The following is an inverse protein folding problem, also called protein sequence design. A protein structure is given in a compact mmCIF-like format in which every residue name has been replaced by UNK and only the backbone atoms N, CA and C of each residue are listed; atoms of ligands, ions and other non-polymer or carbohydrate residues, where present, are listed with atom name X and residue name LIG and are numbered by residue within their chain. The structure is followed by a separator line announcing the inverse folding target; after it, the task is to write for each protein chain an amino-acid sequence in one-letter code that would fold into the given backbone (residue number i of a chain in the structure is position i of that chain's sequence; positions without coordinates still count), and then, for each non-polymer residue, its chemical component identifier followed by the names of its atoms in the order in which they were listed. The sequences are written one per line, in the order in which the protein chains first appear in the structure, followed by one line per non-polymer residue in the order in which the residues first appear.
data_IF_852154496522
#
_entry.id   IF_852154496522
#
_cell.length_a   1.000
_cell.length_b   1.000
_cell.length_c   1.000
_cell.angle_alpha   90.00
_cell.angle_beta   90.00
_cell.angle_gamma   90.00
#
_symmetry.space_group_name_H-M   'P 1'
#
loop_
_entity.id
_entity.type
_entity.pdbx_description
1 polymer ?
#
# COMPACT_ATOMS: atom_id res chain seq x y z
N UNK A 1 14.70 61.01 -31.97
CA UNK A 1 13.62 61.06 -31.06
C UNK A 1 12.37 61.05 -31.28
N UNK A 2 11.28 59.86 -30.64
CA UNK A 2 11.64 59.02 -29.84
C UNK A 2 10.82 57.95 -30.28
N UNK A 3 10.96 56.53 -30.17
CA UNK A 3 10.52 55.15 -30.22
C UNK A 3 9.49 54.92 -29.59
N UNK A 4 8.66 54.33 -30.07
CA UNK A 4 7.11 53.59 -29.53
C UNK A 4 7.16 53.04 -28.14
N UNK A 5 6.37 53.19 -26.90
CA UNK A 5 6.39 52.64 -26.15
C UNK A 5 5.55 51.28 -26.07
N UNK A 6 6.66 50.28 -25.66
CA UNK A 6 6.22 49.16 -25.50
C UNK A 6 4.83 48.61 -24.09
N UNK A 7 3.82 47.92 -24.40
CA UNK A 7 2.83 48.07 -23.55
C UNK A 7 3.19 47.39 -22.39
N UNK A 8 2.85 48.13 -20.90
CA UNK A 8 3.07 47.34 -19.89
C UNK A 8 2.29 46.15 -19.53
N UNK A 9 2.94 45.27 -19.50
CA UNK A 9 1.97 43.95 -18.73
C UNK A 9 1.95 44.02 -17.39
N UNK A 10 0.50 44.82 -16.95
CA UNK A 10 0.32 45.06 -15.47
C UNK A 10 0.15 43.19 -14.96
N UNK A 11 0.80 43.06 -14.42
CA UNK A 11 0.52 41.43 -13.55
C UNK A 11 -0.30 41.52 -12.48
N UNK A 12 -0.58 40.38 -11.98
CA UNK A 12 -2.00 40.65 -11.82
C UNK A 12 -1.90 41.06 -10.37
N UNK A 13 -3.02 42.20 -9.81
CA UNK A 13 -2.70 43.24 -8.68
C UNK A 13 -2.69 41.71 -7.22
N UNK A 14 -2.70 42.52 -6.58
CA UNK A 14 -2.63 42.01 -4.86
C UNK A 14 -3.83 41.68 -4.48
N UNK A 15 -4.98 42.07 -5.27
CA UNK A 15 -6.16 41.66 -4.54
C UNK A 15 -6.56 40.48 -5.41
N UNK A 16 -6.25 40.53 -6.87
CA UNK A 16 -6.47 39.56 -7.67
C UNK A 16 -5.42 38.00 -7.26
N UNK A 17 -4.79 38.22 -6.22
CA UNK A 17 -3.69 37.40 -5.66
C UNK A 17 -4.40 36.87 -4.47
N UNK A 18 -5.63 37.74 -3.85
CA UNK A 18 -5.74 37.60 -2.49
C UNK A 18 -7.40 36.97 -2.80
N UNK A 19 -7.70 37.41 -3.92
CA UNK A 19 -9.11 36.47 -4.18
C UNK A 19 -8.93 35.02 -4.86
N UNK A 20 -7.86 35.01 -5.47
CA UNK A 20 -7.01 33.27 -5.64
C UNK A 20 -6.33 32.66 -4.30
N UNK A 21 -6.07 33.46 -3.61
CA UNK A 21 -5.52 32.78 -2.15
C UNK A 21 -6.67 32.64 -1.42
N UNK A 22 -8.21 33.37 -1.27
CA UNK A 22 -9.38 32.85 -0.82
C UNK A 22 -10.10 31.92 -1.38
N UNK A 23 -10.23 31.80 -2.43
CA UNK A 23 -10.62 30.32 -3.62
C UNK A 23 -9.59 29.14 -3.04
N UNK A 24 -8.75 29.32 -2.35
CA UNK A 24 -7.55 28.11 -2.39
C UNK A 24 -7.47 27.57 -0.94
N UNK A 25 -8.05 28.09 -0.13
CA UNK A 25 -8.36 27.67 1.33
C UNK A 25 -9.71 26.86 1.98
N UNK A 26 -10.49 26.78 0.74
CA UNK A 26 -11.85 26.04 1.14
C UNK A 26 -12.08 24.95 0.00
N UNK A 27 -12.46 23.79 1.04
CA UNK A 27 -12.66 22.97 -0.07
C UNK A 27 -13.41 22.89 -1.17
N UNK A 28 -13.09 23.06 -2.12
CA UNK A 28 -14.22 23.46 -3.31
C UNK A 28 -15.50 22.40 -3.20
N UNK A 29 -16.65 22.76 -3.37
CA UNK A 29 -17.68 22.37 -3.34
C UNK A 29 -18.41 21.04 -3.83
N UNK A 30 -17.33 21.11 -5.40
CA UNK A 30 -17.15 19.46 -5.77
C UNK A 30 -16.66 18.61 -5.50
N UNK A 31 -14.94 19.28 -4.76
CA UNK A 31 -14.33 17.95 -3.58
C UNK A 31 -15.07 17.48 -2.57
N UNK A 32 -15.65 18.19 -1.65
CA UNK A 32 -16.72 17.44 -0.42
C UNK A 32 -17.90 17.11 -0.72
N UNK A 33 -18.58 16.95 -1.90
CA UNK A 33 -19.65 16.13 -2.92
C UNK A 33 -18.90 14.69 -3.54
N UNK A 34 -18.21 14.85 -3.94
CA UNK A 34 -16.71 13.50 -4.36
C UNK A 34 -16.16 12.62 -2.91
N UNK A 35 -15.75 13.85 -1.63
CA UNK A 35 -15.79 12.79 -0.61
C UNK A 35 -16.76 12.20 0.17
N UNK A 36 -18.12 12.75 -0.21
CA UNK A 36 -18.92 12.26 0.55
C UNK A 36 -19.72 11.34 -0.51
N UNK A 37 -19.44 11.02 -1.68
CA UNK A 37 -20.11 9.82 -2.50
C UNK A 37 -19.11 8.84 -2.30
N UNK A 38 -17.62 9.11 -2.67
CA UNK A 38 -16.53 7.84 -2.46
C UNK A 38 -16.21 7.53 -1.07
N UNK A 39 -15.75 8.29 0.10
CA UNK A 39 -15.10 7.95 1.32
C UNK A 39 -15.85 6.88 2.09
N UNK A 40 -15.71 5.97 2.26
CA UNK A 40 -15.81 5.42 3.39
C UNK A 40 -16.28 5.88 4.84
N UNK A 41 -16.56 6.04 5.33
CA UNK A 41 -17.32 6.07 6.73
C UNK A 41 -16.09 5.66 7.62
N UNK A 42 -15.30 6.05 8.58
CA UNK A 42 -14.82 5.61 9.28
C UNK A 42 -15.47 4.44 10.42
N UNK A 43 -16.39 4.36 10.59
CA UNK A 43 -17.68 3.51 11.09
C UNK A 43 -17.30 2.36 9.93
N UNK A 44 -17.73 2.12 8.54
CA UNK A 44 -17.63 1.01 7.55
C UNK A 44 -16.46 0.39 7.63
N UNK A 45 -15.19 0.99 8.11
CA UNK A 45 -13.75 0.56 8.01
C UNK A 45 -12.91 -0.02 9.31
N UNK A 46 -14.02 0.34 10.10
CA UNK A 46 -13.66 -0.45 11.58
C UNK A 46 -14.04 -1.95 11.99
N UNK A 47 -13.07 -2.57 12.71
CA UNK A 47 -13.44 -4.32 12.94
C UNK A 47 -14.57 -4.07 13.62
N UNK A 48 -15.78 -3.62 13.83
CA UNK A 48 -17.04 -3.75 14.52
C UNK A 48 -17.83 -3.41 13.24
N UNK A 49 -18.02 -2.26 12.53
CA UNK A 49 -18.55 -2.08 11.21
C UNK A 49 -18.07 -3.25 9.92
N UNK A 50 -17.41 -3.55 10.05
CA UNK A 50 -17.09 -4.79 9.45
C UNK A 50 -17.29 -6.15 9.73
N UNK A 51 -17.71 -6.14 10.89
CA UNK A 51 -18.17 -7.60 11.65
C UNK A 51 -16.78 -8.62 11.86
N UNK A 52 -16.11 -7.97 11.81
CA UNK A 52 -14.97 -9.16 12.59
C UNK A 52 -14.75 -9.38 14.08
N UNK A 53 -14.37 -10.71 14.17
CA UNK A 53 -14.56 -11.16 15.69
C UNK A 53 -13.30 -10.92 15.97
N UNK A 54 -13.07 -9.90 16.70
CA UNK A 54 -12.04 -9.58 17.23
C UNK A 54 -11.95 -8.35 18.68
N UNK A 55 -11.22 -9.00 19.27
CA UNK A 55 -11.51 -8.58 20.58
C UNK A 55 -10.71 -6.87 21.46
N UNK A 56 -11.21 -5.98 21.43
CA UNK A 56 -10.62 -5.16 21.89
C UNK A 56 -9.65 -4.72 22.57
N UNK A 57 -8.73 -4.57 22.45
CA UNK A 57 -7.14 -4.46 22.93
C UNK A 57 -6.38 -3.41 22.84
N UNK A 58 -5.36 -2.90 23.17
CA UNK A 58 -4.54 -2.10 22.76
C UNK A 58 -3.79 -2.21 21.41
N UNK A 59 -3.42 -3.50 21.23
CA UNK A 59 -2.89 -3.76 20.09
C UNK A 59 -4.20 -3.89 19.30
N UNK A 60 -5.21 -4.52 18.77
CA UNK A 60 -6.00 -4.21 17.86
C UNK A 60 -6.87 -2.82 18.19
N UNK A 61 -6.67 -1.64 19.04
CA UNK A 61 -7.43 -0.33 18.90
C UNK A 61 -5.87 0.05 17.77
N UNK A 62 -4.23 0.31 17.91
CA UNK A 62 -3.13 0.58 17.30
C UNK A 62 -3.66 0.01 15.36
N UNK A 63 -3.95 -1.44 15.28
CA UNK A 63 -4.16 -2.18 14.00
C UNK A 63 -5.25 -1.64 13.32
N UNK A 64 -6.32 -1.14 13.90
CA UNK A 64 -7.97 -0.29 13.42
C UNK A 64 -7.55 1.15 12.94
N UNK A 65 -6.11 2.00 14.22
CA UNK A 65 -5.92 2.76 13.49
C UNK A 65 -5.47 3.11 12.03
N UNK A 66 -4.95 2.10 11.47
CA UNK A 66 -4.39 2.35 10.28
C UNK A 66 -5.66 2.73 9.23
N UNK A 67 -6.76 1.61 8.84
CA UNK A 67 -7.48 1.65 8.01
C UNK A 67 -8.51 3.33 8.19
N UNK A 68 -8.43 3.89 9.73
CA UNK A 68 -8.83 5.16 9.84
C UNK A 68 -7.44 6.01 9.40
N UNK A 69 -6.75 6.22 9.10
CA UNK A 69 -5.46 6.87 8.05
C UNK A 69 -5.58 6.42 6.78
N UNK A 70 -5.93 5.42 6.67
CA UNK A 70 -6.02 5.35 4.86
C UNK A 70 -7.21 6.61 4.45
N UNK A 71 -8.61 6.17 5.02
CA UNK A 71 -9.41 7.12 5.07
C UNK A 71 -9.33 8.62 5.15
N UNK A 72 -9.09 8.75 5.81
CA UNK A 72 -8.57 10.14 5.98
C UNK A 72 -7.28 10.62 5.35
N UNK A 73 -6.39 10.03 4.67
CA UNK A 73 -5.66 10.18 3.20
C UNK A 73 -6.44 10.43 1.94
N UNK A 74 -7.28 9.57 1.76
CA UNK A 74 -8.33 9.33 1.07
C UNK A 74 -9.21 10.90 0.85
N UNK A 75 -9.50 11.22 1.75
CA UNK A 75 -10.38 12.36 1.91
C UNK A 75 -10.00 13.42 1.22
N UNK A 76 -8.39 13.44 2.22
CA UNK A 76 -7.91 14.67 1.45
C UNK A 76 -7.56 14.71 0.18
N UNK A 77 -6.80 13.76 -0.16
CA UNK A 77 -6.80 14.02 -1.80
C UNK A 77 -7.82 13.68 -2.80
N UNK A 78 -8.96 13.18 -2.26
CA UNK A 78 -10.52 13.35 -3.50
C UNK A 78 -10.97 14.61 -2.98
N UNK A 79 -11.01 15.29 -2.11
CA UNK A 79 -11.47 16.72 -0.98
C UNK A 79 -10.91 17.63 -2.10
N UNK A 80 -9.16 17.99 -2.19
CA UNK A 80 -8.33 18.92 -2.42
C UNK A 80 -7.95 19.25 -3.97
N UNK A 81 -7.75 20.68 -4.19
CA UNK A 81 -7.82 20.64 -5.74
C UNK A 81 -6.27 20.63 -6.13
N UNK A 82 -5.44 21.29 -5.53
CA UNK A 82 -4.01 20.41 -5.73
C UNK A 82 -3.02 19.68 -4.87
N UNK A 83 -2.42 18.58 -5.22
CA UNK A 83 -1.95 17.50 -4.36
C UNK A 83 -0.74 18.30 -3.65
N UNK A 84 -0.12 19.42 -3.86
CA UNK A 84 0.38 20.13 -2.81
C UNK A 84 0.18 20.37 -1.11
N UNK A 85 -1.53 21.20 -1.60
CA UNK A 85 -2.37 21.07 -0.52
C UNK A 85 -2.79 19.58 0.49
N UNK A 86 -2.44 18.63 -0.37
CA UNK A 86 -2.99 17.27 0.49
C UNK A 86 -1.58 16.85 1.25
N UNK A 87 -0.59 17.29 0.59
CA UNK A 87 0.95 17.22 1.09
C UNK A 87 0.96 17.39 2.39
N UNK A 88 0.29 19.20 2.51
CA UNK A 88 0.55 19.71 3.81
C UNK A 88 -0.29 19.04 4.74
N UNK A 89 -1.06 18.59 4.59
CA UNK A 89 -2.06 17.91 5.44
C UNK A 89 -1.39 16.84 6.40
N UNK A 90 -0.80 15.98 4.73
CA UNK A 90 -0.61 14.76 5.33
C UNK A 90 0.84 14.70 6.12
N UNK A 91 1.69 16.03 5.84
CA UNK A 91 2.86 16.33 6.97
C UNK A 91 2.48 16.35 8.46
N UNK A 92 1.53 17.13 8.93
CA UNK A 92 1.13 16.66 10.08
C UNK A 92 0.18 15.50 10.71
N UNK A 93 0.24 14.31 9.87
CA UNK A 93 0.27 12.71 10.50
C UNK A 93 1.15 12.35 11.03
N UNK A 94 1.30 11.77 12.37
CA UNK A 94 2.07 11.07 12.76
C UNK A 94 2.76 10.28 11.82
N UNK A 95 4.54 10.17 12.09
CA UNK A 95 5.13 9.42 11.26
C UNK A 95 4.65 8.07 10.98
N UNK A 96 4.10 7.44 12.38
CA UNK A 96 3.79 6.10 12.23
C UNK A 96 2.92 5.23 11.49
N UNK A 97 1.79 6.13 11.28
CA UNK A 97 0.75 5.93 10.36
C UNK A 97 0.39 7.07 9.00
N UNK A 98 1.51 7.65 9.08
CA UNK A 98 1.44 8.56 7.54
C UNK A 98 1.47 7.73 6.31
N UNK A 99 2.48 6.84 6.49
CA UNK A 99 2.13 5.93 5.21
C UNK A 99 0.97 5.66 4.62
N UNK A 100 0.48 5.07 5.67
CA UNK A 100 -1.05 4.44 5.20
C UNK A 100 -1.94 5.92 5.30
N UNK A 101 -1.66 7.11 4.97
CA UNK A 101 -2.56 8.53 4.85
C UNK A 101 -2.17 8.71 3.67
N UNK A 102 -0.91 8.34 3.12
CA UNK A 102 -0.47 8.83 1.87
C UNK A 102 -0.70 7.31 0.99
N UNK A 103 -0.99 6.29 1.37
CA UNK A 103 -1.89 5.29 0.44
C UNK A 103 -3.17 5.78 -0.01
N UNK A 104 -3.60 6.03 0.99
CA UNK A 104 -4.96 6.86 1.17
C UNK A 104 -5.58 7.73 -0.08
N UNK A 105 -4.06 9.18 0.11
CA UNK A 105 -3.87 9.91 -0.62
C UNK A 105 -4.01 9.73 -2.15
N UNK A 106 -3.03 8.39 -2.69
CA UNK A 106 -2.26 8.29 -3.71
C UNK A 106 -4.09 7.45 -4.21
N UNK A 107 -4.27 6.76 -3.68
CA UNK A 107 -5.68 6.02 -4.27
C UNK A 107 -7.15 7.19 -4.66
N UNK A 108 -6.86 8.26 -4.07
CA UNK A 108 -7.87 9.06 -4.70
C UNK A 108 -7.46 9.69 -5.33
N UNK A 109 -5.65 10.38 -5.68
CA UNK A 109 -5.69 10.76 -7.25
C UNK A 109 -5.31 10.14 -7.81
N UNK A 110 -5.28 8.39 -7.98
CA UNK A 110 -5.64 7.46 -9.13
C UNK A 110 -7.01 7.39 -9.71
N UNK A 111 -8.12 7.10 -8.71
CA UNK A 111 -9.40 7.38 -9.12
C UNK A 111 -9.44 8.74 -10.07
N UNK A 112 -8.98 9.64 -9.61
CA UNK A 112 -9.25 11.03 -10.65
C UNK A 112 -8.77 11.66 -11.50
N UNK A 113 -7.29 10.59 -11.60
CA UNK A 113 -6.51 10.87 -12.85
C UNK A 113 -6.92 9.78 -14.23
N UNK A 114 -7.66 8.69 -13.67
CA UNK A 114 -8.60 7.42 -14.28
C UNK A 114 -9.49 7.72 -14.93
N UNK A 115 -10.37 8.11 -14.30
CA UNK A 115 -11.97 8.79 -14.50
C UNK A 115 -11.97 10.72 -15.10
N UNK A 116 -10.76 11.23 -15.03
CA UNK A 116 -10.47 12.70 -15.60
C UNK A 116 -10.02 12.62 -16.68
N UNK A 117 -9.64 14.35 -17.39
CA UNK A 117 -9.19 14.42 -18.95
C UNK A 117 -7.59 14.86 -18.32
N UNK A 118 -7.43 15.17 -17.14
CA UNK A 118 -6.21 15.43 -17.10
C UNK A 118 -5.30 14.82 -16.01
N UNK A 119 -4.19 13.73 -16.44
CA UNK A 119 -4.02 12.82 -15.18
C UNK A 119 -2.62 12.85 -14.89
N UNK A 120 -2.15 13.29 -13.57
CA UNK A 120 -0.85 13.43 -13.06
C UNK A 120 -0.87 13.74 -11.75
N UNK A 121 -2.07 13.13 -10.42
CA UNK A 121 -2.15 14.26 -9.48
C UNK A 121 -1.26 12.78 -8.69
N UNK A 122 -1.29 11.51 -8.75
CA UNK A 122 -1.24 10.40 -8.76
C UNK A 122 0.93 10.47 -8.96
N UNK A 123 1.29 10.59 -10.36
CA UNK A 123 2.24 10.82 -10.17
C UNK A 123 3.33 12.03 -9.38
N UNK A 124 2.50 13.34 -9.56
CA UNK A 124 2.94 14.19 -8.58
C UNK A 124 3.09 14.23 -6.73
N UNK A 125 1.65 13.64 -6.23
CA UNK A 125 2.03 12.82 -4.89
C UNK A 125 3.06 12.31 -4.54
N UNK A 126 3.29 10.75 -5.76
CA UNK A 126 4.48 9.93 -5.59
C UNK A 126 5.95 10.49 -5.95
N UNK A 127 5.66 11.37 -6.47
CA UNK A 127 7.10 12.16 -6.97
C UNK A 127 7.42 13.15 -5.39
N UNK A 128 6.51 13.53 -4.80
CA UNK A 128 6.68 14.66 -3.73
C UNK A 128 6.53 14.35 -2.88
N UNK A 129 5.47 14.30 -1.71
CA UNK A 129 6.10 13.89 -0.30
C UNK A 129 5.45 12.58 0.03
N UNK A 130 5.18 11.91 -1.63
CA UNK A 130 4.61 10.23 -1.04
C UNK A 130 6.22 9.83 -1.32
N UNK A 131 6.64 10.22 -1.47
CA UNK A 131 8.50 9.56 -2.33
C UNK A 131 8.95 8.70 -1.50
N UNK A 132 8.81 8.90 0.33
CA UNK A 132 9.39 7.80 1.11
C UNK A 132 8.66 6.76 1.29
N UNK A 133 7.28 6.77 0.94
CA UNK A 133 6.28 6.06 0.91
C UNK A 133 5.51 5.11 -0.17
N UNK A 134 6.09 4.98 -1.07
CA UNK A 134 6.53 4.61 -2.25
C UNK A 134 5.42 3.21 -2.44
N UNK A 135 5.80 2.02 -1.48
CA UNK A 135 5.71 0.71 -1.06
C UNK A 135 4.11 0.90 -0.81
N UNK A 136 3.46 2.07 0.09
CA UNK A 136 2.28 2.46 0.70
C UNK A 136 1.33 3.17 -0.81
N UNK A 137 2.08 3.97 -1.39
CA UNK A 137 1.56 4.69 -2.45
C UNK A 137 1.14 3.15 -3.35
N UNK A 138 2.07 2.24 -3.99
CA UNK A 138 1.46 0.95 -4.98
C UNK A 138 0.12 0.70 -4.48
N UNK A 139 0.10 -0.23 -3.12
CA UNK A 139 -1.19 -0.32 -2.26
C UNK A 139 -2.06 0.38 -2.56
N UNK A 140 -2.42 1.57 -2.38
CA UNK A 140 -3.48 3.17 -2.58
C UNK A 140 -3.90 2.56 -3.74
N UNK A 141 -2.90 2.62 -5.50
CA UNK A 141 -3.16 2.33 -6.51
C UNK A 141 -4.15 0.86 -6.84
N UNK A 142 -3.66 -0.07 -5.95
CA UNK A 142 -4.50 -1.06 -5.76
C UNK A 142 -5.89 -1.25 -5.39
N UNK A 143 -6.09 -0.26 -3.90
CA UNK A 143 -7.42 0.08 -3.63
C UNK A 143 -8.34 0.97 -4.79
N UNK A 144 -7.40 1.62 -5.63
CA UNK A 144 -8.24 2.40 -6.66
C UNK A 144 -8.51 1.46 -8.03
N UNK A 145 -8.12 0.26 -7.80
CA UNK A 145 -7.98 -0.62 -9.18
C UNK A 145 -9.41 -1.48 -8.18
N UNK A 146 -9.63 -1.58 -7.18
CA UNK A 146 -10.90 -2.09 -6.67
C UNK A 146 -12.35 -1.43 -7.21
N UNK A 147 -12.28 0.08 -7.12
CA UNK A 147 -13.08 0.88 -7.66
C UNK A 147 -13.32 1.59 -8.94
N UNK A 148 -12.39 1.07 -9.69
CA UNK A 148 -12.20 1.26 -11.29
C UNK A 148 -12.73 0.05 -12.34
N UNK A 149 -13.64 0.62 -13.19
CA UNK A 149 -13.79 -0.71 -14.23
C UNK A 149 -12.28 -1.26 -14.70
N UNK A 150 -11.90 -2.49 -14.86
CA UNK A 150 -10.82 -3.35 -15.37
C UNK A 150 -10.24 -2.79 -16.87
N UNK A 151 -10.61 -1.84 -17.29
CA UNK A 151 -10.33 -1.30 -18.97
C UNK A 151 -9.21 0.34 -18.11
N UNK A 152 -9.72 0.69 -17.23
CA UNK A 152 -9.44 1.67 -16.57
C UNK A 152 -7.59 1.40 -15.67
N UNK A 153 -7.60 0.02 -15.28
CA UNK A 153 -6.31 -0.27 -14.56
C UNK A 153 -5.36 -0.54 -15.18
N UNK A 154 -4.99 -0.46 -16.73
CA UNK A 154 -3.85 0.20 -17.25
C UNK A 154 -3.33 1.38 -17.38
N UNK A 155 -4.08 2.43 -16.68
CA UNK A 155 -4.20 4.03 -15.97
C UNK A 155 -3.52 4.18 -15.03
N UNK A 156 -3.91 3.28 -14.07
CA UNK A 156 -3.96 3.09 -12.81
C UNK A 156 -2.42 3.48 -12.13
N UNK A 157 -1.57 3.14 -12.70
CA UNK A 157 0.30 3.40 -12.28
C UNK A 157 0.67 4.27 -13.38
N UNK A 158 1.34 5.84 -12.70
CA UNK A 158 1.71 6.29 -12.97
C UNK A 158 3.31 6.00 -14.42
N UNK A 159 3.01 6.69 -15.19
CA UNK A 159 4.30 6.55 -15.89
C UNK A 159 5.53 6.97 -15.11
N UNK A 160 6.52 6.03 -14.76
CA UNK A 160 7.71 6.50 -14.38
C UNK A 160 8.56 7.35 -14.90
N UNK A 161 9.43 8.23 -14.40
CA UNK A 161 10.35 9.36 -14.70
C UNK A 161 11.46 9.28 -14.84
N UNK A 162 11.90 8.38 -13.60
CA UNK A 162 13.59 8.47 -13.10
C UNK A 162 13.82 7.29 -12.28
N UNK A 163 15.25 7.01 -12.16
CA UNK A 163 15.65 5.86 -11.98
C UNK A 163 15.66 5.50 -10.23
N UNK A 164 14.38 6.18 -9.72
CA UNK A 164 13.89 6.12 -8.45
C UNK A 164 12.40 5.20 -7.85
N UNK A 165 11.65 5.10 -9.30
CA UNK A 165 11.16 4.29 -9.28
C UNK A 165 11.47 2.82 -9.10
N UNK A 166 11.08 1.82 -8.29
CA UNK A 166 11.27 0.07 -8.15
C UNK A 166 10.47 -0.09 -8.92
N UNK A 167 10.65 -0.85 -10.05
CA UNK A 167 9.52 -0.85 -11.34
C UNK A 167 8.77 -1.84 -11.47
N UNK A 168 9.73 -2.81 -10.43
CA UNK A 168 8.87 -4.30 -10.19
C UNK A 168 7.85 -4.21 -8.73
N UNK A 169 7.75 -2.82 -7.93
CA UNK A 169 6.91 -3.27 -7.18
C UNK A 169 5.52 -2.28 -7.64
N UNK A 170 5.52 -2.21 -9.11
CA UNK A 170 3.96 -1.97 -9.62
C UNK A 170 2.86 -3.55 -9.14
N UNK A 171 3.29 -4.33 -8.46
CA UNK A 171 2.74 -5.42 -8.24
C UNK A 171 2.32 -5.41 -7.01
N UNK A 172 3.08 -4.63 -6.42
CA UNK A 172 1.95 -4.80 -4.81
C UNK A 172 0.70 -3.47 -4.95
N UNK A 173 0.52 -3.11 -6.12
CA UNK A 173 -0.90 -2.90 -6.17
C UNK A 173 -1.90 -3.51 -6.92
N UNK A 174 -1.08 -4.88 -7.27
CA UNK A 174 -2.32 -5.69 -7.14
C UNK A 174 -2.36 -6.78 -6.40
N UNK A 175 -1.62 -6.47 -5.39
CA UNK A 175 -1.33 -7.00 -3.79
C UNK A 175 -2.54 -6.25 -3.29
N UNK A 176 -2.55 -4.91 -3.15
CA UNK A 176 -3.47 -3.87 -2.66
C UNK A 176 -4.65 -3.99 -3.10
N UNK A 177 -4.78 -4.57 -4.35
CA UNK A 177 -6.47 -4.85 -4.77
C UNK A 177 -6.66 -6.07 -4.04
N UNK A 178 -6.10 -7.20 -4.34
CA UNK A 178 -6.32 -8.45 -3.10
C UNK A 178 -6.76 -8.04 -1.97
N UNK A 179 -5.71 -7.17 -1.09
CA UNK A 179 -6.30 -6.74 -0.06
C UNK A 179 -7.52 -6.25 0.64
N UNK A 180 -8.24 -4.88 -0.70
CA UNK A 180 -8.95 -4.61 -0.78
C UNK A 180 -10.02 -5.47 -0.37
N UNK A 181 -10.44 -6.77 -1.78
CA UNK A 181 -11.06 -7.59 -2.27
C UNK A 181 -11.87 -8.24 -0.53
N UNK A 182 -10.26 -8.99 0.15
CA UNK A 182 -10.68 -9.54 1.12
C UNK A 182 -10.96 -8.73 1.84
N UNK A 183 -10.79 -7.31 2.20
CA UNK A 183 -11.10 -6.87 3.79
C UNK A 183 -12.27 -6.56 3.22
N UNK A 184 -13.31 -6.10 2.54
CA UNK A 184 -14.49 -5.68 1.99
C UNK A 184 -15.67 -6.77 1.76
N UNK A 185 -14.96 -8.06 1.50
CA UNK A 185 -16.19 -9.23 1.06
C UNK A 185 -14.87 -10.36 1.73
N UNK A 186 -15.05 -10.57 3.23
CA UNK A 186 -14.54 -11.79 4.06
C UNK A 186 -15.56 -12.86 3.13
N UNK A 187 -16.51 -12.87 3.26
CA UNK A 187 -17.37 -14.15 2.87
C UNK A 187 -17.35 -15.03 1.64
N UNK A 188 -17.09 -13.48 0.43
CA UNK A 188 -16.69 -14.04 -0.61
C UNK A 188 -15.08 -14.82 -1.03
N UNK A 189 -14.52 -13.86 -0.45
CA UNK A 189 -12.64 -13.59 -0.98
C UNK A 189 -11.71 -14.35 -0.04
N UNK A 190 -12.24 -14.62 1.36
CA UNK A 190 -11.37 -15.66 2.59
C UNK A 190 -12.62 -17.31 2.59
N UNK A 191 -14.03 -17.00 2.98
CA UNK A 191 -14.77 -18.08 3.36
C UNK A 191 -15.10 -18.66 2.15
N UNK A 192 -15.31 -18.52 1.23
CA UNK A 192 -15.70 -18.86 -0.41
C UNK A 192 -14.10 -18.79 -1.27
N UNK A 193 -13.02 -18.61 -0.47
CA UNK A 193 -11.88 -18.81 -1.80
C UNK A 193 -11.70 -18.38 -3.20
N UNK A 194 -12.46 -17.15 -2.90
CA UNK A 194 -12.87 -16.48 -4.87
C UNK A 194 -11.44 -16.70 -5.30
N UNK A 195 -11.40 -17.10 -6.97
CA UNK A 195 -10.14 -17.09 -7.42
C UNK A 195 -11.02 -16.05 -8.66
N UNK A 196 -10.09 -14.40 -8.28
CA UNK A 196 -10.57 -13.88 -9.76
C UNK A 196 -10.39 -14.28 -11.36
N UNK A 197 -10.81 -13.26 -12.34
CA UNK A 197 -10.41 -13.38 -13.45
C UNK A 197 -9.08 -12.91 -13.57
N UNK A 198 -8.03 -13.90 -14.01
CA UNK A 198 -6.92 -13.37 -14.05
C UNK A 198 -6.65 -11.95 -14.94
N UNK A 199 -5.79 -11.26 -15.11
CA UNK A 199 -5.62 -9.93 -15.84
C UNK A 199 -4.11 -9.93 -16.14
N UNK A 200 -4.23 -9.58 -17.18
CA UNK A 200 -2.62 -9.41 -17.69
C UNK A 200 -1.39 -8.51 -17.40
N UNK A 201 -1.41 -7.99 -16.26
CA UNK A 201 -0.79 -6.88 -15.43
C UNK A 201 0.88 -7.39 -15.67
N UNK A 202 2.08 -6.36 -16.23
CA UNK A 202 2.85 -6.54 -16.63
C UNK A 202 2.98 -7.82 -17.91
N UNK A 203 1.72 -8.21 -18.42
CA UNK A 203 1.84 -9.28 -19.24
C UNK A 203 1.71 -10.96 -19.14
N UNK A 204 1.68 -10.60 -17.65
CA UNK A 204 1.60 -11.95 -17.09
C UNK A 204 0.28 -12.13 -16.13
N UNK A 205 -0.85 -12.83 -16.60
CA UNK A 205 -2.15 -12.89 -16.03
C UNK A 205 -2.22 -14.13 -14.83
N UNK A 206 -0.87 -15.06 -15.06
CA UNK A 206 -1.15 -15.94 -13.82
C UNK A 206 0.01 -15.49 -12.42
N UNK A 207 0.65 -14.49 -12.76
CA UNK A 207 1.27 -14.15 -11.46
C UNK A 207 0.41 -13.02 -10.83
N UNK A 208 -0.39 -12.54 -11.69
CA UNK A 208 -1.13 -11.63 -10.80
C UNK A 208 -2.26 -12.29 -10.14
N UNK A 209 -3.01 -13.93 -10.14
CA UNK A 209 -3.43 -14.59 -8.88
C UNK A 209 -2.58 -14.56 -7.73
N UNK A 210 -1.12 -14.76 -8.00
CA UNK A 210 -0.36 -15.22 -6.91
C UNK A 210 -0.27 -13.46 -6.19
N UNK A 211 0.03 -12.88 -7.04
CA UNK A 211 -0.04 -11.04 -6.13
C UNK A 211 -1.05 -10.72 -5.34
N UNK A 212 -2.76 -11.47 -6.09
CA UNK A 212 -3.76 -10.93 -5.56
C UNK A 212 -3.72 -11.62 -4.42
N UNK A 213 -3.60 -12.85 -3.97
CA UNK A 213 -3.12 -14.27 -2.77
C UNK A 213 -2.30 -13.08 -1.63
N UNK A 214 -1.13 -12.32 -2.29
CA UNK A 214 -0.27 -11.40 -1.23
C UNK A 214 -1.05 -10.11 -0.17
N UNK A 215 -1.71 -9.92 -1.35
CA UNK A 215 -3.08 -8.59 -0.62
C UNK A 215 -3.96 -9.90 0.39
N UNK A 216 -4.51 -10.54 0.08
CA UNK A 216 -5.81 -11.64 0.77
C UNK A 216 -4.68 -11.97 1.66
N UNK A 217 -3.68 -12.68 2.03
CA UNK A 217 -2.70 -12.65 3.32
C UNK A 217 -2.48 -11.75 4.29
N UNK A 218 -2.35 -10.24 3.76
CA UNK A 218 -2.53 -9.46 4.29
C UNK A 218 -3.42 -9.22 5.29
N UNK A 219 -4.53 -9.19 4.36
CA UNK A 219 -6.18 -8.78 4.81
C UNK A 219 -6.88 -9.92 6.24
N UNK A 220 -6.16 -11.56 5.96
CA UNK A 220 -6.44 -12.47 7.01
C UNK A 220 -5.80 -11.65 8.18
N UNK A 221 -4.00 -10.40 8.37
CA UNK A 221 -4.15 -10.52 10.11
C UNK A 221 -4.95 -9.19 10.64
N UNK A 222 -5.28 -8.33 9.26
CA UNK A 222 -6.45 -7.33 10.53
C UNK A 222 -7.63 -7.81 10.29
N UNK A 223 -8.37 -9.08 9.40
CA UNK A 223 -9.24 -9.57 9.97
C UNK A 223 -9.54 -10.38 11.20
N UNK A 224 -8.67 -11.02 11.50
CA UNK A 224 -8.30 -11.74 13.04
C UNK A 224 -7.67 -11.08 14.13
N UNK A 225 -7.08 -9.66 13.66
CA UNK A 225 -6.40 -8.37 14.72
C UNK A 225 -5.30 -9.05 15.12
N UNK A 226 -4.76 -9.56 13.95
CA UNK A 226 -3.42 -9.66 14.64
C UNK A 226 -2.77 -11.29 15.68
N UNK A 227 -3.83 -11.87 15.40
CA UNK A 227 -3.75 -12.99 16.71
C UNK A 227 -3.74 -14.54 15.64
N UNK A 228 -1.86 -14.72 15.84
CA UNK A 228 -1.62 -15.60 15.38
C UNK A 228 -2.40 -17.08 14.89
N UNK A 229 -2.84 -17.66 15.98
CA UNK A 229 -4.02 -18.94 15.98
C UNK A 229 -4.81 -19.06 14.67
N UNK A 230 -5.54 -18.06 15.11
CA UNK A 230 -6.68 -17.26 14.24
C UNK A 230 -5.65 -17.01 12.83
N UNK A 231 -5.27 -15.95 12.37
CA UNK A 231 -4.31 -16.13 10.86
C UNK A 231 -3.74 -17.45 10.68
N UNK A 232 -3.16 -18.45 11.32
CA UNK A 232 -2.56 -19.78 10.91
C UNK A 232 -3.65 -20.71 10.31
N UNK A 233 -5.13 -21.04 11.01
CA UNK A 233 -5.81 -21.46 11.09
C UNK A 233 -6.74 -20.71 9.79
N UNK A 234 -6.48 -20.12 9.67
CA UNK A 234 -7.13 -19.20 8.20
C UNK A 234 -6.32 -19.23 7.14
N UNK A 235 -4.89 -19.09 7.00
CA UNK A 235 -4.27 -19.87 5.63
C UNK A 235 -4.53 -21.33 5.41
N UNK A 236 -4.25 -21.98 6.50
CA UNK A 236 -4.62 -23.66 6.40
C UNK A 236 -5.51 -24.20 5.89
N UNK A 237 -6.90 -23.29 6.08
CA UNK A 237 -8.04 -23.40 5.43
C UNK A 237 -8.10 -23.17 3.56
N UNK A 238 -7.06 -22.55 3.42
CA UNK A 238 -6.70 -21.97 1.62
C UNK A 238 -6.12 -23.20 1.20
N UNK A 239 -6.54 -23.68 -0.28
CA UNK A 239 -5.67 -24.51 -1.26
C UNK A 239 -4.13 -24.22 -0.77
N UNK A 240 -3.44 -25.44 -1.02
CA UNK A 240 -1.79 -25.72 -0.86
C UNK A 240 -1.25 -24.83 -1.57
N UNK A 241 -1.35 -24.71 -2.59
CA UNK A 241 -1.22 -23.90 -3.61
C UNK A 241 -1.09 -22.36 -3.45
N UNK A 242 -2.01 -22.00 -3.02
CA UNK A 242 -1.91 -20.53 -2.61
C UNK A 242 -0.99 -19.77 -1.18
N UNK A 243 -0.92 -20.93 -0.30
CA UNK A 243 -0.18 -20.73 1.18
C UNK A 243 0.88 -19.87 0.63
N UNK A 244 1.75 -20.40 -0.13
CA UNK A 244 3.12 -19.62 -0.30
C UNK A 244 2.87 -18.01 -0.02
N UNK A 245 1.99 -17.52 -0.88
CA UNK A 245 1.50 -16.27 -1.34
C UNK A 245 0.67 -15.60 -0.10
N UNK A 246 -0.19 -16.40 0.37
CA UNK A 246 -1.22 -16.04 1.64
C UNK A 246 -0.21 -15.29 2.62
N UNK A 247 1.00 -16.49 3.38
CA UNK A 247 1.92 -16.61 4.21
C UNK A 247 2.87 -15.30 4.07
N UNK A 248 3.33 -14.83 3.29
CA UNK A 248 4.27 -13.82 2.50
C UNK A 248 3.54 -12.18 3.12
N UNK A 249 2.12 -12.15 2.59
CA UNK A 249 1.39 -11.34 2.59
C UNK A 249 0.85 -11.59 4.64
N UNK A 250 0.53 -12.14 4.97
CA UNK A 250 0.42 -12.44 6.68
C UNK A 250 2.12 -11.90 7.40
N UNK A 251 3.23 -12.56 6.48
CA UNK A 251 4.44 -11.89 7.72
C UNK A 251 4.43 -10.44 7.30
N UNK A 252 4.40 -9.61 6.11
CA UNK A 252 4.39 -8.48 6.13
C UNK A 252 3.43 -7.72 6.69
N UNK A 253 2.21 -8.00 6.93
CA UNK A 253 1.48 -7.25 7.64
C UNK A 253 1.81 -7.24 9.07
N UNK A 254 2.09 -8.46 9.51
CA UNK A 254 2.90 -8.70 10.88
C UNK A 254 3.62 -7.96 11.57
N UNK A 255 4.89 -7.70 9.99
CA UNK A 255 5.71 -6.62 10.48
C UNK A 255 5.32 -5.42 10.08
N UNK A 256 5.05 -4.89 9.18
CA UNK A 256 4.38 -3.87 8.79
C UNK A 256 3.68 -2.50 10.08
N UNK A 257 2.21 -3.56 10.33
CA UNK A 257 1.50 -3.14 11.22
C UNK A 257 1.35 -3.24 12.50
N UNK A 258 2.28 -4.40 12.75
CA UNK A 258 2.53 -4.75 14.10
C UNK A 258 0.85 -5.66 14.75
N UNK A 259 0.69 -5.56 16.10
CA UNK A 259 -0.10 -6.04 16.65
C UNK A 259 -0.32 -7.37 17.17
N UNK A 260 0.85 -8.15 17.25
CA UNK A 260 0.95 -9.45 17.79
C UNK A 260 2.48 -9.24 18.97
N UNK A 261 2.27 -10.41 19.89
CA UNK A 261 3.15 -10.75 20.53
C UNK A 261 4.65 -11.14 20.38
N UNK A 262 5.67 -11.22 20.54
CA UNK A 262 6.74 -11.97 20.25
C UNK A 262 6.32 -13.59 19.98
N UNK A 263 5.65 -14.18 20.85
CA UNK A 263 4.94 -15.70 21.06
C UNK A 263 4.21 -16.01 19.79
N UNK A 264 3.48 -14.49 19.99
CA UNK A 264 2.47 -14.74 18.36
C UNK A 264 3.23 -15.16 17.06
N UNK A 265 4.11 -13.96 16.72
CA UNK A 265 4.98 -14.27 15.98
C UNK A 265 6.20 -15.25 15.50
N UNK A 266 6.63 -16.06 16.55
CA UNK A 266 7.54 -17.09 16.87
C UNK A 266 6.55 -18.37 16.15
N UNK A 267 5.26 -18.43 16.65
CA UNK A 267 4.18 -19.34 16.40
C UNK A 267 3.87 -18.95 14.88
N UNK A 268 3.86 -18.38 14.36
CA UNK A 268 3.28 -17.78 13.11
C UNK A 268 4.55 -18.26 12.25
N UNK A 269 5.45 -18.15 12.45
CA UNK A 269 6.80 -18.62 11.67
C UNK A 269 6.71 -20.16 11.92
N UNK A 270 6.54 -20.81 13.26
CA UNK A 270 6.51 -22.20 13.39
C UNK A 270 5.47 -23.01 12.19
N UNK A 271 4.10 -22.07 12.29
CA UNK A 271 2.95 -23.16 11.79
C UNK A 271 3.03 -22.57 10.40
N UNK A 272 3.86 -21.63 9.90
CA UNK A 272 4.01 -21.84 8.36
C UNK A 272 5.34 -23.21 7.96
N UNK A 273 5.88 -23.93 8.37
CA UNK A 273 6.33 -25.30 8.36
C UNK A 273 7.49 -24.39 6.98
N UNK A 274 7.47 -25.67 6.05
CA UNK A 274 7.89 -25.22 4.44
C UNK A 274 7.74 -23.76 4.08
N UNK A 275 6.68 -23.50 4.21
CA UNK A 275 6.14 -21.72 3.74
C UNK A 275 7.42 -20.79 4.69
N UNK A 276 8.28 -21.40 5.61
CA UNK A 276 8.85 -20.35 6.27
C UNK A 276 9.43 -19.09 5.96
N UNK A 277 10.05 -19.58 4.59
CA UNK A 277 10.73 -18.70 3.59
C UNK A 277 10.52 -17.58 2.63
N UNK A 278 9.04 -18.06 2.83
CA UNK A 278 7.88 -16.73 1.92
C UNK A 278 7.49 -15.74 3.71
N UNK A 279 7.45 -16.70 4.23
CA UNK A 279 7.23 -15.84 5.96
C UNK A 279 8.15 -14.66 6.29
N UNK A 280 9.74 -15.41 6.04
CA UNK A 280 10.73 -14.40 6.23
C UNK A 280 11.06 -13.01 5.10
N UNK A 281 10.60 -13.45 3.74
CA UNK A 281 10.69 -12.66 2.72
C UNK A 281 9.66 -11.54 3.04
N UNK A 282 8.26 -11.63 3.47
CA UNK A 282 7.57 -10.88 3.67
C UNK A 282 7.75 -9.80 5.11
N UNK A 283 8.25 -10.17 5.72
CA UNK A 283 8.93 -9.31 6.84
C UNK A 283 10.32 -8.93 6.51
N UNK A 284 11.19 -8.83 5.72
CA UNK A 284 12.05 -8.47 4.83
C UNK A 284 11.47 -7.17 4.28
N UNK A 285 10.59 -7.14 3.47
CA UNK A 285 9.68 -6.37 2.44
C UNK A 285 9.38 -5.28 3.07
N UNK A 286 8.57 -5.66 4.11
CA UNK A 286 7.85 -4.61 5.42
C UNK A 286 9.05 -3.92 6.13
N UNK A 287 10.31 -4.48 6.79
CA UNK A 287 11.47 -3.63 7.24
C UNK A 287 11.84 -2.87 6.16
N UNK A 288 12.24 -3.33 4.68
CA UNK A 288 12.79 -2.39 3.63
C UNK A 288 11.60 -1.38 3.86
N UNK A 289 10.52 -1.11 3.35
CA UNK A 289 9.16 -0.27 3.61
C UNK A 289 9.50 0.38 4.97
N UNK A 290 9.67 -0.09 5.91
CA UNK A 290 9.64 1.29 7.07
C UNK A 290 10.93 1.99 7.37
N UNK A 291 12.03 1.26 6.94
CA UNK A 291 13.34 1.63 6.64
C UNK A 291 13.47 3.12 5.28
N UNK A 292 12.77 2.25 4.39
CA UNK A 292 12.86 3.70 3.11
C UNK A 292 11.74 4.77 3.90
N UNK A 293 10.79 4.73 4.51
CA UNK A 293 9.69 5.66 5.24
C UNK A 293 10.79 6.87 6.17
N UNK A 294 11.71 6.39 6.39
CA UNK A 294 12.71 6.58 7.39
C UNK A 294 11.92 6.91 8.97
N UNK A 295 11.03 5.96 9.38
CA UNK A 295 10.63 5.60 10.90
C UNK A 295 10.36 4.23 10.52
N UNK A 296 11.04 3.38 11.98
CA UNK A 296 10.93 2.36 12.46
C UNK A 296 10.28 2.02 13.90
N UNK A 297 9.70 1.57 14.22
CA UNK A 297 8.80 1.08 14.83
C UNK A 297 9.14 0.10 15.65
N UNK A 298 9.08 -0.03 17.01
CA UNK A 298 9.74 -0.90 17.84
C UNK A 298 9.33 -2.40 17.38
N UNK A 299 7.96 -2.49 17.09
CA UNK A 299 7.37 -3.62 16.60
C UNK A 299 7.51 -3.86 15.60
N UNK A 300 8.11 -3.67 14.29
CA UNK A 300 8.55 -3.56 13.02
C UNK A 300 10.35 -4.61 13.41
N UNK A 301 10.72 -4.05 14.66
CA UNK A 301 12.09 -4.66 15.20
C UNK A 301 11.96 -5.98 15.07
N UNK A 302 11.06 -6.23 16.49
CA UNK A 302 10.63 -7.17 17.05
C UNK A 302 10.17 -7.90 15.99
N UNK A 303 9.43 -7.74 14.81
CA UNK A 303 9.27 -8.69 14.53
C UNK A 303 9.72 -9.44 12.92
N UNK A 304 10.96 -8.08 12.46
CA UNK A 304 12.09 -8.89 11.60
C UNK A 304 12.69 -9.55 11.70
N UNK A 305 13.65 -9.41 13.38
CA UNK A 305 13.99 -10.13 14.10
C UNK A 305 13.47 -11.66 14.22
N UNK A 306 12.11 -11.73 14.72
CA UNK A 306 11.54 -12.97 15.07
C UNK A 306 10.82 -14.29 13.21
N UNK A 307 10.87 -13.38 12.66
CA UNK A 307 10.43 -13.66 11.48
C UNK A 307 11.27 -14.46 10.41
N UNK A 308 12.68 -13.29 9.93
CA UNK A 308 13.32 -13.00 9.15
C UNK A 308 15.00 -13.76 10.06
N UNK A 309 14.94 -13.59 11.24
CA UNK A 309 16.57 -13.44 11.92
C UNK A 309 16.96 -12.66 11.54
N UNK A 310 16.70 -11.03 11.11
CA UNK A 310 17.35 -10.22 10.53
C UNK A 310 17.60 -9.14 11.59
N UNK A 311 18.14 -7.59 11.84
CA UNK A 311 17.60 -6.31 12.08
C UNK A 311 16.70 -5.66 10.53
N UNK A 312 16.71 -4.38 10.57
CA UNK A 312 15.82 -4.46 9.82
C UNK A 312 16.70 -3.00 8.73
N UNK A 313 17.53 -2.69 9.34
CA UNK A 313 19.19 -2.42 8.59
C UNK A 313 19.79 -3.54 7.29
N UNK A 314 20.22 -4.67 7.79
CA UNK A 314 20.33 -5.64 7.38
C UNK A 314 19.34 -6.56 6.51
N UNK A 315 18.26 -6.32 6.82
CA UNK A 315 17.01 -6.47 5.77
C UNK A 315 16.50 -5.61 4.82
N UNK A 316 16.57 -4.10 4.93
CA UNK A 316 16.68 -3.64 4.03
C UNK A 316 17.74 -3.35 2.95
N UNK A 317 19.15 -4.21 3.02
CA UNK A 317 20.11 -4.31 2.76
C UNK A 317 20.03 -5.45 1.59
N UNK A 318 19.69 -6.54 2.18
CA UNK A 318 19.24 -7.54 1.64
C UNK A 318 18.63 -7.34 0.38
N UNK A 319 17.06 -6.78 0.69
CA UNK A 319 16.26 -6.55 -0.21
C UNK A 319 16.68 -5.80 -1.74
N UNK A 320 17.60 -4.57 -1.41
CA UNK A 320 18.21 -3.42 -2.29
C UNK A 320 19.06 -4.91 -2.68
N UNK A 321 19.96 -5.44 -2.42
CA UNK A 321 20.96 -6.50 -2.83
C UNK A 321 20.48 -7.44 -4.06
N UNK A 322 19.45 -7.47 -3.70
CA UNK A 322 18.12 -8.78 -4.40
C UNK A 322 17.63 -7.81 -5.71
N UNK A 323 17.91 -6.81 -5.73
CA UNK A 323 16.61 -6.24 -6.19
C UNK A 323 16.95 -6.21 -8.09
N UNK A 324 15.95 -7.06 -9.03
CA UNK A 324 16.25 -7.07 -9.90
C UNK A 324 15.32 -5.92 -10.65
N UNK A 325 16.09 -5.52 -12.15
CA UNK A 325 15.34 -4.26 -12.52
C UNK A 325 14.96 -4.82 -13.67
N UNK A 326 15.80 -5.59 -15.21
CA UNK A 326 15.04 -5.96 -15.95
C UNK A 326 15.20 -8.08 -16.30
N UNK A 327 14.01 -8.54 -16.46
CA UNK A 327 13.64 -10.04 -17.10
C UNK A 327 13.95 -9.58 -18.84
N UNK A 328 14.51 -10.84 -18.79
CA UNK A 328 14.03 -10.75 -20.43
C UNK A 328 13.39 -11.50 -21.21
N UNK A 329 12.52 -11.22 -22.13
CA UNK A 329 11.22 -11.96 -22.52
C UNK A 329 11.18 -13.27 -22.08
N UNK A 330 9.74 -13.72 -21.91
CA UNK A 330 9.22 -15.01 -21.93
C UNK A 330 9.31 -15.72 -20.05
N UNK A 331 10.03 -14.93 -19.13
CA UNK A 331 10.57 -15.14 -18.14
C UNK A 331 9.39 -14.74 -16.58
N UNK A 332 9.70 -15.25 -15.65
CA UNK A 332 8.70 -14.52 -14.62
C UNK A 332 8.89 -13.33 -14.22
N UNK A 333 8.26 -12.56 -13.68
CA UNK A 333 8.04 -10.74 -13.13
C UNK A 333 9.56 -11.21 -12.40
N UNK A 334 9.94 -9.75 -12.54
CA UNK A 334 10.91 -9.19 -12.02
C UNK A 334 11.05 -9.02 -10.35
N UNK A 335 9.81 -8.63 -9.75
CA UNK A 335 9.52 -8.99 -9.16
C UNK A 335 9.14 -10.09 -8.00
N UNK A 336 8.77 -11.48 -8.97
CA UNK A 336 9.24 -12.72 -8.56
C UNK A 336 10.50 -12.92 -8.42
N UNK A 337 10.87 -12.45 -9.45
CA UNK A 337 13.01 -12.69 -9.22
C UNK A 337 13.37 -12.34 -7.95
N UNK A 338 12.95 -10.85 -7.70
CA UNK A 338 13.72 -9.95 -6.52
C UNK A 338 12.98 -11.03 -5.43
N UNK A 339 11.60 -11.81 -5.29
CA UNK A 339 11.27 -12.26 -4.11
C UNK A 339 11.86 -13.74 -3.96
N UNK A 340 12.19 -14.43 -4.85
CA UNK A 340 13.33 -15.68 -5.29
C UNK A 340 14.56 -15.57 -4.39
N UNK A 341 14.90 -14.47 -4.90
CA UNK A 341 16.55 -14.19 -4.12
C UNK A 341 16.44 -13.34 -3.27
N UNK A 342 15.41 -12.88 -2.62
CA UNK A 342 15.36 -12.49 -1.16
C UNK A 342 15.15 -13.93 -0.25
N UNK A 343 14.51 -14.85 -0.56
CA UNK A 343 14.89 -16.55 -0.06
C UNK A 343 15.64 -17.05 -0.19
N UNK A 344 15.92 -17.02 -1.33
CA UNK A 344 17.23 -18.10 -1.66
C UNK A 344 18.53 -17.68 -0.72
N UNK A 345 18.62 -16.26 -0.50
CA UNK A 345 19.94 -15.78 0.30
C UNK A 345 19.79 -15.76 1.75
N UNK A 346 17.99 -15.29 2.03
CA UNK A 346 18.02 -15.97 3.67
C UNK A 346 18.04 -17.17 3.88
N UNK A 347 17.83 -18.49 3.33
CA UNK A 347 18.61 -19.65 3.50
C UNK A 347 19.62 -19.72 3.47
N UNK A 348 21.02 -18.78 2.80
CA UNK A 348 22.46 -19.10 2.86
C UNK A 348 22.62 -18.50 3.97
N UNK A 349 22.56 -17.62 4.64
CA UNK A 349 22.79 -17.26 5.84
C UNK A 349 22.64 -17.52 7.23
N UNK A 350 21.43 -18.90 6.89
CA UNK A 350 21.22 -19.51 8.20
C UNK A 350 22.03 -21.12 8.41
N UNK A 351 23.27 -20.92 7.35
CA UNK A 351 24.18 -22.18 7.46
C UNK A 351 25.34 -21.90 7.95
#
# INVERSE_FOLDING_TARGET
MPGAPAPHHDGPSAADRAIRDRRATVASVLGALRRLAMAPSLGEVSFAGRGFAVEATESTRRLEAIPQAVVCGFEWGIEDRDPADTERRLAMVDPEVRGFAYEGATMACVIRDAMGPNGHRARTLMEGGGRPHVFLNYIGIGFAMARLPRPLWRKAVPAPTGPGHYPAMSWLAVDGYGFDRAYFDTGRWIDAQRVPRAYPWEGDPDYFLRAVDQGIGRALWFVHGGRADRVCAAVRAFADRRRADLWSGVALAATFAGGSTPAGLAALRHEAGEDRGHVAQGSVFAAKARHHAGHVPEHTRVATRALAGLDVEAAAELADDCAVTRTGAGGPPAYELWRRSVRERLTSTVV
#
